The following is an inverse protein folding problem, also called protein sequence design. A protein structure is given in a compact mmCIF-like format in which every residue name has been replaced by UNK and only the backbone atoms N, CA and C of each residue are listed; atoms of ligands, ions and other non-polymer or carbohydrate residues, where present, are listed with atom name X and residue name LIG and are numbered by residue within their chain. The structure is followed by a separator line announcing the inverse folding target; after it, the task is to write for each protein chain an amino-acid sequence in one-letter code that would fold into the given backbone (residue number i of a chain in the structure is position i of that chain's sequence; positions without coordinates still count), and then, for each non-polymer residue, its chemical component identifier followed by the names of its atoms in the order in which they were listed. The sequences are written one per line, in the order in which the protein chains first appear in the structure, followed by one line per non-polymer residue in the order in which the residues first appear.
data_IF_361802403323
#
_entry.id   IF_361802403323
#
_cell.length_a   1.000
_cell.length_b   1.000
_cell.length_c   1.000
_cell.angle_alpha   90.00
_cell.angle_beta   90.00
_cell.angle_gamma   90.00
#
_symmetry.space_group_name_H-M   'P 1'
#
loop_
_entity.id
_entity.type
_entity.pdbx_description
1 polymer ?
#
# COMPACT_ATOMS: atom_id res chain seq x y z
N UNK A 1 -1.83 8.75 4.13
CA UNK A 1 -2.47 10.37 4.89
C UNK A 1 -3.43 10.81 4.89
N UNK A 2 -3.27 12.62 5.22
CA UNK A 2 -4.18 13.37 5.06
C UNK A 2 -4.68 14.10 3.63
N UNK A 3 -5.41 15.05 3.46
CA UNK A 3 -5.55 15.42 2.47
C UNK A 3 -4.56 16.96 2.42
N UNK A 4 -4.03 17.01 3.59
CA UNK A 4 -2.82 18.14 3.54
C UNK A 4 -1.93 17.64 3.04
N UNK A 5 -1.15 16.19 3.29
CA UNK A 5 -0.21 15.60 3.30
C UNK A 5 -0.66 14.12 3.28
N UNK A 6 -0.21 13.67 1.78
CA UNK A 6 -0.58 11.92 1.53
C UNK A 6 0.25 11.69 0.94
N UNK A 7 0.68 10.36 0.27
CA UNK A 7 0.97 9.59 -0.83
C UNK A 7 0.44 8.76 -1.65
N UNK A 8 0.91 8.38 -2.49
CA UNK A 8 0.60 6.70 -3.01
C UNK A 8 1.48 5.84 -3.60
N UNK A 9 2.15 4.51 -3.68
CA UNK A 9 2.19 3.73 -4.25
C UNK A 9 1.59 2.74 -4.79
N UNK A 10 2.36 2.17 -5.68
CA UNK A 10 1.62 0.51 -6.12
C UNK A 10 2.27 -0.43 -5.74
N UNK A 11 1.23 -1.53 -4.93
CA UNK A 11 1.30 -2.68 -3.77
C UNK A 11 1.18 -3.89 -4.97
N UNK A 12 1.93 -4.36 -4.78
CA UNK A 12 1.99 -5.87 -5.76
C UNK A 12 1.59 -7.06 -4.66
N UNK A 13 2.28 -7.43 -4.00
CA UNK A 13 2.06 -8.23 -3.00
C UNK A 13 0.92 -8.45 -1.95
N UNK A 14 0.45 -8.83 -1.47
CA UNK A 14 -0.34 -9.63 -0.13
C UNK A 14 -1.71 -9.79 -0.76
N UNK A 15 -2.90 -9.76 -0.33
CA UNK A 15 -4.28 -10.16 -0.73
C UNK A 15 -5.18 -9.93 0.42
N UNK A 16 -6.22 -10.74 0.48
CA UNK A 16 -7.54 -10.65 1.24
C UNK A 16 -8.00 -11.82 1.71
N UNK A 17 -8.72 -11.40 2.66
CA UNK A 17 -9.21 -13.21 3.69
C UNK A 17 -9.91 -13.00 5.10
N UNK A 18 -9.58 -13.22 5.76
CA UNK A 18 -10.50 -13.26 7.09
C UNK A 18 -9.34 -13.73 8.22
N UNK A 19 -9.31 -12.92 9.17
CA UNK A 19 -8.38 -13.35 10.36
C UNK A 19 -9.11 -12.29 11.36
N UNK A 20 -9.37 -13.15 12.74
CA UNK A 20 -9.81 -12.74 14.10
C UNK A 20 -11.25 -12.20 13.82
N UNK A 21 -12.10 -12.87 13.02
CA UNK A 21 -13.31 -13.03 12.72
C UNK A 21 -13.58 -12.05 12.35
N UNK A 22 -12.73 -10.89 11.13
CA UNK A 22 -12.79 -9.76 10.47
C UNK A 22 -12.24 -9.79 9.34
N UNK A 23 -13.02 -9.34 7.97
CA UNK A 23 -12.47 -9.26 6.97
C UNK A 23 -11.14 -8.35 6.91
N UNK A 24 -9.62 -9.01 6.34
CA UNK A 24 -8.47 -8.20 6.21
C UNK A 24 -8.33 -8.48 5.03
N UNK A 25 -7.00 -7.36 4.83
CA UNK A 25 -6.23 -7.00 3.66
C UNK A 25 -4.68 -7.66 4.36
N UNK A 26 -4.03 -7.98 3.84
CA UNK A 26 -2.15 -7.74 4.33
C UNK A 26 -1.79 -7.54 3.18
N UNK A 27 -0.71 -6.35 3.16
CA UNK A 27 0.27 -5.79 2.61
C UNK A 27 1.69 -5.68 3.11
N UNK A 28 2.40 -5.47 2.34
CA UNK A 28 3.97 -5.73 2.32
C UNK A 28 4.77 -4.26 1.98
N UNK A 29 5.55 -3.52 2.68
CA UNK A 29 5.70 -2.35 2.51
C UNK A 29 7.28 -2.40 2.47
N UNK A 30 8.19 -1.95 1.98
CA UNK A 30 9.44 -2.24 2.17
C UNK A 30 9.95 -0.60 3.13
N UNK A 31 11.08 -0.84 4.02
CA UNK A 31 10.41 0.66 4.95
C UNK A 31 11.82 1.56 4.17
N UNK A 32 12.31 1.59 3.16
CA UNK A 32 12.98 2.54 1.92
C UNK A 32 11.88 3.19 1.50
N UNK A 33 10.35 2.71 1.10
CA UNK A 33 9.76 3.43 0.65
C UNK A 33 9.36 4.46 1.42
N UNK A 34 8.42 5.92 0.23
CA UNK A 34 8.37 6.91 1.43
C UNK A 34 6.79 6.51 1.36
N UNK A 35 6.22 6.06 1.04
CA UNK A 35 4.84 5.30 1.80
C UNK A 35 4.32 4.88 3.10
N UNK A 36 6.04 4.42 3.38
CA UNK A 36 6.16 4.10 4.83
C UNK A 36 5.90 4.67 6.32
N UNK A 37 6.68 6.11 5.91
CA UNK A 37 6.42 7.11 6.71
C UNK A 37 4.76 7.48 7.09
N UNK A 38 3.87 7.72 6.19
CA UNK A 38 2.60 7.70 6.27
C UNK A 38 1.55 6.52 6.51
N UNK A 39 2.17 5.18 6.11
CA UNK A 39 1.21 4.11 7.14
C UNK A 39 2.32 3.80 8.75
N UNK A 40 2.91 4.41 9.34
CA UNK A 40 3.51 4.04 10.07
C UNK A 40 3.28 5.34 11.34
N UNK A 41 2.96 6.35 10.79
CA UNK A 41 2.28 7.69 11.23
C UNK A 41 1.18 7.41 11.61
N UNK A 42 -0.24 6.99 10.67
CA UNK A 42 -1.48 6.85 10.70
C UNK A 42 -1.73 5.42 11.03
N UNK A 43 -3.08 5.13 11.33
CA UNK A 43 -3.57 3.86 11.42
C UNK A 43 -4.78 3.25 10.46
N UNK A 44 -5.16 4.45 9.38
CA UNK A 44 -6.18 3.74 8.22
C UNK A 44 -5.49 4.43 7.04
N UNK A 45 -5.53 3.47 6.08
CA UNK A 45 -5.03 3.90 4.52
C UNK A 45 -6.58 3.04 3.67
N UNK A 46 -6.53 3.95 2.34
CA UNK A 46 -6.87 3.09 1.19
C UNK A 46 -5.89 2.09 0.58
N UNK A 47 -6.58 1.58 -0.20
CA UNK A 47 -6.52 0.46 -1.49
C UNK A 47 -6.96 0.34 -2.52
N UNK A 48 -7.06 1.11 -3.18
CA UNK A 48 -7.23 1.67 -4.36
C UNK A 48 -7.18 0.95 -5.82
N UNK A 49 -8.03 0.11 -6.55
CA UNK A 49 -8.20 -0.35 -7.58
C UNK A 49 -8.34 0.24 -8.57
N UNK A 50 -7.53 0.49 -10.21
CA UNK A 50 -7.86 1.23 -10.85
C UNK A 50 -8.15 0.01 -12.30
N UNK A 51 -8.87 0.58 -13.01
CA UNK A 51 -9.18 -0.16 -14.38
C UNK A 51 -7.80 -0.40 -15.11
N UNK A 52 -7.80 -1.29 -16.32
CA UNK A 52 -7.12 -1.56 -16.77
C UNK A 52 -6.26 -0.75 -17.73
N UNK A 53 -7.36 0.53 -17.97
CA UNK A 53 -7.23 1.74 -19.01
C UNK A 53 -6.06 2.97 -17.75
N UNK A 54 -5.70 2.54 -16.86
CA UNK A 54 -5.11 3.45 -15.90
C UNK A 54 -3.82 2.50 -15.45
N UNK A 55 -3.33 1.47 -16.10
CA UNK A 55 -2.03 0.39 -16.19
C UNK A 55 -0.99 1.21 -16.16
N UNK A 56 -0.53 2.73 -16.62
CA UNK A 56 0.70 3.50 -16.66
C UNK A 56 0.56 4.24 -15.27
N UNK A 57 -0.44 3.87 -14.91
CA UNK A 57 -0.49 4.86 -13.25
C UNK A 57 0.23 4.25 -12.57
N UNK A 58 -0.09 2.42 -12.43
CA UNK A 58 0.70 1.85 -11.59
C UNK A 58 2.15 1.44 -12.12
N UNK A 59 2.68 1.72 -13.13
CA UNK A 59 3.76 1.97 -13.42
C UNK A 59 4.41 3.13 -12.63
N UNK A 60 3.82 4.19 -12.63
CA UNK A 60 4.20 5.65 -12.40
C UNK A 60 4.30 5.52 -10.95
N UNK A 61 3.45 5.12 -10.34
CA UNK A 61 3.22 4.74 -8.45
C UNK A 61 3.93 4.09 -8.07
N UNK A 62 4.80 2.89 -8.44
CA UNK A 62 5.71 2.14 -8.09
C UNK A 62 7.19 1.98 -8.76
N UNK A 63 7.27 3.05 -9.20
CA UNK A 63 9.01 3.49 -9.94
C UNK A 63 9.64 4.71 -9.37
N UNK A 64 8.89 5.71 -8.90
CA UNK A 64 8.49 6.76 -8.43
C UNK A 64 8.39 7.10 -7.41
N UNK A 65 9.56 7.90 -6.39
CA UNK A 65 9.03 8.30 -4.81
C UNK A 65 8.32 9.64 -5.16
N UNK A 66 8.00 9.91 -3.96
CA UNK A 66 6.78 10.76 -3.79
C UNK A 66 7.53 12.12 -3.02
N UNK A 67 9.14 11.50 -2.58
CA UNK A 67 10.48 12.26 -2.44
C UNK A 67 10.59 13.23 -3.64
N UNK A 68 10.52 12.61 -4.59
CA UNK A 68 11.31 13.48 -5.60
C UNK A 68 9.95 14.02 -7.13
N UNK A 69 8.62 13.46 -6.75
CA UNK A 69 7.66 13.20 -7.54
C UNK A 69 6.34 13.69 -6.97
N UNK A 70 5.57 14.75 -7.74
CA UNK A 70 4.48 15.13 -7.70
C UNK A 70 3.62 13.39 -8.50
N UNK A 71 3.23 12.86 -7.39
CA UNK A 71 3.20 11.76 -8.13
C UNK A 71 1.59 12.14 -8.63
N UNK A 72 0.41 12.77 -8.11
CA UNK A 72 -0.73 13.10 -8.59
C UNK A 72 -1.14 13.75 -9.95
N UNK A 73 0.36 14.65 -10.06
CA UNK A 73 0.30 15.60 -11.31
C UNK A 73 1.07 14.91 -12.15
N UNK A 74 1.79 13.76 -12.04
CA UNK A 74 2.63 12.62 -13.13
C UNK A 74 1.46 11.70 -13.31
N UNK A 75 0.69 10.80 -12.67
CA UNK A 75 -0.50 10.39 -12.84
C UNK A 75 -1.39 10.32 -13.57
N UNK A 76 -2.30 12.32 -13.12
CA UNK A 76 -3.11 12.04 -13.57
C UNK A 76 -4.15 11.89 -12.65
N UNK A 77 -4.06 11.02 -11.68
CA UNK A 77 -5.44 11.23 -10.66
C UNK A 77 -6.15 11.71 -9.91
N UNK A 78 -6.91 12.06 -9.43
CA UNK A 78 -8.28 12.86 -9.33
C UNK A 78 -7.99 12.22 -7.50
N UNK A 79 -7.44 13.02 -6.30
CA UNK A 79 -7.33 12.72 -4.67
C UNK A 79 -9.40 12.92 -4.74
N UNK A 80 -9.37 11.62 -4.19
CA UNK A 80 -10.87 11.67 -3.07
C UNK A 80 -10.59 11.52 -1.75
N UNK A 81 -11.44 12.35 -1.39
CA UNK A 81 -11.15 12.97 0.20
C UNK A 81 -12.79 11.37 0.91
N UNK A 82 -11.98 10.46 1.71
CA UNK A 82 -13.33 9.36 1.91
C UNK A 82 -14.39 10.13 3.13
N UNK A 83 -14.91 9.68 3.93
CA UNK A 83 -15.97 10.18 4.66
C UNK A 83 -15.04 9.59 5.76
N UNK A 84 -13.79 9.13 6.26
CA UNK A 84 -13.07 9.00 7.34
C UNK A 84 -12.03 9.86 7.20
N UNK A 85 -12.20 10.91 6.00
CA UNK A 85 -10.55 11.81 6.33
C UNK A 85 -9.48 11.13 5.08
N UNK A 86 -9.74 10.09 4.74
CA UNK A 86 -8.28 8.65 3.88
C UNK A 86 -8.71 8.84 2.91
N UNK A 87 -7.56 8.94 1.90
CA UNK A 87 -7.21 9.38 0.55
C UNK A 87 -7.56 8.34 -0.84
N UNK A 88 -7.91 8.31 -1.65
CA UNK A 88 -8.16 7.94 -2.38
C UNK A 88 -8.63 8.60 -3.91
N UNK A 89 -8.90 7.99 -4.91
CA UNK A 89 -8.70 8.81 -5.80
C UNK A 89 -10.08 8.71 -6.62
N UNK A 90 -10.38 9.77 -7.66
CA UNK A 90 -11.84 9.50 -8.58
C UNK A 90 -11.95 8.39 -9.21
N UNK A 91 -10.20 7.84 -10.08
CA UNK A 91 -10.85 7.07 -11.21
C UNK A 91 -10.74 5.61 -10.32
N UNK A 92 -10.55 5.65 -8.95
CA UNK A 92 -10.45 4.22 -8.52
C UNK A 92 -11.81 3.48 -8.68
N UNK A 93 -12.16 2.33 -9.38
CA UNK A 93 -13.03 1.51 -9.68
C UNK A 93 -13.63 0.28 -7.84
N UNK A 94 -12.86 0.15 -7.21
CA UNK A 94 -13.14 -0.15 -6.08
C UNK A 94 -12.13 0.35 -4.99
N UNK A 95 -12.27 0.91 -3.60
CA UNK A 95 -11.50 1.23 -2.58
C UNK A 95 -12.23 0.34 -1.30
N UNK A 96 -10.87 0.05 -0.63
CA UNK A 96 -10.99 -0.76 0.25
C UNK A 96 -10.54 0.55 1.54
N UNK A 97 -11.56 0.82 2.81
CA UNK A 97 -11.05 2.15 3.66
C UNK A 97 -10.60 0.88 4.60
N UNK A 98 -9.14 1.03 4.92
CA UNK A 98 -8.33 0.05 5.94
C UNK A 98 -7.99 0.59 6.97
N UNK A 99 -8.35 0.01 8.35
CA UNK A 99 -7.53 0.14 9.87
C UNK A 99 -6.18 -0.93 10.27
N UNK A 100 -4.84 -0.40 10.22
CA UNK A 100 -4.54 -1.16 10.66
C UNK A 100 -4.44 -1.77 12.20
N UNK A 101 -4.38 -3.50 12.29
CA UNK A 101 -4.16 -4.41 13.44
C UNK A 101 -3.27 -4.67 13.98
N UNK A 102 -2.42 -5.25 13.19
CA UNK A 102 -1.43 -5.69 12.92
C UNK A 102 -0.27 -5.38 12.69
N UNK A 103 1.17 -5.14 12.81
CA UNK A 103 2.15 -5.14 12.27
C UNK A 103 3.56 -5.76 12.44
N UNK A 104 4.21 -6.16 11.62
CA UNK A 104 5.47 -7.06 12.06
C UNK A 104 6.87 -7.06 10.89
N UNK A 105 7.73 -6.70 11.01
CA UNK A 105 8.95 -6.91 9.81
C UNK A 105 8.61 -8.65 9.78
N UNK A 106 9.29 -8.98 8.57
CA UNK A 106 9.65 -9.84 8.23
C UNK A 106 11.08 -10.25 8.34
N UNK A 107 11.76 -11.38 9.09
CA UNK A 107 12.53 -11.62 9.63
C UNK A 107 13.21 -12.78 9.20
N UNK A 108 14.62 -12.23 8.63
CA UNK A 108 15.26 -13.21 8.02
C UNK A 108 15.62 -14.38 8.66
N UNK A 109 15.80 -14.52 9.76
CA UNK A 109 15.75 -16.03 10.61
C UNK A 109 14.95 -16.75 10.78
N UNK A 110 13.25 -15.91 10.20
CA UNK A 110 12.26 -16.75 10.45
C UNK A 110 11.98 -17.60 8.72
N UNK A 111 13.30 -17.43 7.86
CA UNK A 111 12.63 -17.64 6.51
C UNK A 111 12.74 -19.53 7.08
N UNK A 112 12.09 -20.39 6.11
CA UNK A 112 12.07 -21.77 6.41
C UNK A 112 12.68 -21.98 4.86
N UNK A 113 12.23 -21.40 4.35
CA UNK A 113 13.05 -21.32 2.36
C UNK A 113 14.19 -20.51 2.37
N UNK A 114 15.25 -20.83 2.68
CA UNK A 114 16.45 -19.48 2.88
C UNK A 114 16.33 -18.74 1.20
N UNK A 115 15.91 -19.54 -0.05
CA UNK A 115 16.56 -19.04 -1.49
C UNK A 115 15.73 -17.74 -1.67
N UNK A 116 14.49 -17.91 -0.90
CA UNK A 116 13.95 -16.22 -0.92
C UNK A 116 14.63 -15.23 -0.50
N UNK A 117 15.29 -15.26 0.07
CA UNK A 117 16.34 -13.97 1.12
C UNK A 117 17.08 -13.86 -0.62
N UNK A 118 17.57 -14.79 -0.46
CA UNK A 118 18.77 -14.34 -1.68
C UNK A 118 17.88 -13.69 -3.31
N UNK A 119 16.69 -14.41 -3.52
CA UNK A 119 16.23 -13.66 -4.50
C UNK A 119 15.16 -12.21 -4.43
N UNK A 120 15.10 -11.94 -2.61
CA UNK A 120 14.52 -11.07 -3.31
C UNK A 120 15.18 -9.94 -2.27
N UNK A 121 15.74 -10.04 -1.20
CA UNK A 121 16.26 -9.48 -0.31
C UNK A 121 18.14 -9.32 -0.33
N UNK A 122 18.56 -9.92 -1.38
CA UNK A 122 19.81 -10.05 -1.62
C UNK A 122 20.41 -8.92 -2.14
N UNK A 123 21.61 -8.46 -2.59
CA UNK A 123 22.86 -7.42 -2.56
C UNK A 123 21.53 -6.73 -3.78
N UNK A 124 21.43 -5.14 -3.58
CA UNK A 124 20.70 -4.55 -4.78
C UNK A 124 18.98 -4.76 -4.47
N UNK A 125 18.77 -5.58 -3.57
CA UNK A 125 17.09 -5.66 -3.93
C UNK A 125 16.30 -5.14 -2.45
N UNK A 126 17.14 -4.42 -1.78
CA UNK A 126 16.48 -3.80 -0.45
C UNK A 126 16.51 -4.26 0.41
N UNK A 127 15.34 -3.59 1.74
CA UNK A 127 14.93 -4.32 3.40
C UNK A 127 14.12 -5.56 3.12
N UNK A 128 13.97 -6.33 3.95
CA UNK A 128 13.07 -6.54 4.18
C UNK A 128 11.42 -6.07 4.31
N UNK A 129 10.88 -6.41 3.70
CA UNK A 129 9.52 -6.07 4.37
C UNK A 129 8.89 -5.68 5.28
N UNK A 130 8.10 -4.98 5.63
CA UNK A 130 6.89 -5.05 6.91
C UNK A 130 5.92 -5.19 6.62
N UNK A 131 5.26 -6.60 7.32
CA UNK A 131 3.41 -6.87 6.96
C UNK A 131 2.95 -6.07 7.93
N UNK A 132 2.13 -5.63 7.13
CA UNK A 132 0.34 -4.82 7.82
C UNK A 132 -0.68 -5.64 7.51
N UNK A 133 -0.83 -6.26 8.42
CA UNK A 133 -2.67 -6.91 8.81
C UNK A 133 -3.34 -5.58 8.71
N UNK A 134 -4.88 -5.25 8.00
CA UNK A 134 -5.36 -4.41 7.91
C UNK A 134 -7.41 -4.94 8.10
N UNK A 135 -8.17 -4.53 8.90
CA UNK A 135 -9.52 -4.47 8.62
C UNK A 135 -9.84 -4.00 7.59
N UNK A 136 -10.82 -4.55 6.99
CA UNK A 136 -11.23 -3.69 5.83
C UNK A 136 -12.21 -3.46 6.44
N UNK A 137 -12.88 -1.85 6.49
CA UNK A 137 -13.89 -1.36 7.55
C UNK A 137 -15.12 -0.83 6.39
N UNK A 138 -14.49 -0.13 5.12
CA UNK A 138 -15.47 0.21 3.92
C UNK A 138 -15.13 -0.29 3.00
N UNK A 139 -16.15 -0.48 2.32
CA UNK A 139 -15.65 -1.14 0.41
C UNK A 139 -16.66 -0.18 -0.51
N UNK A 140 -16.13 0.22 -1.63
CA UNK A 140 -16.90 1.36 -2.61
C UNK A 140 -16.38 0.65 -3.68
N UNK A 141 -17.55 0.51 -4.50
CA UNK A 141 -17.55 0.04 -5.77
C UNK A 141 -18.24 1.01 -6.98
N UNK A 142 -17.28 0.91 -7.75
CA UNK A 142 -18.08 2.03 -8.69
C UNK A 142 -18.94 1.34 -9.87
#
# INVERSE_FOLDING_TARGET
GTQEKFNMMTASWGGTGVLWGKPVAFIFIRPERYTYEFIEEGDKLTLSFLGEEHKEVHKICGSKSGRDTDKVAASGLKPYVMEDGTISYEQARLVLVCKKLYADMIQEDKFVDKLLINRWYGEGHGNLHKMYILEIQHVYVK
#
